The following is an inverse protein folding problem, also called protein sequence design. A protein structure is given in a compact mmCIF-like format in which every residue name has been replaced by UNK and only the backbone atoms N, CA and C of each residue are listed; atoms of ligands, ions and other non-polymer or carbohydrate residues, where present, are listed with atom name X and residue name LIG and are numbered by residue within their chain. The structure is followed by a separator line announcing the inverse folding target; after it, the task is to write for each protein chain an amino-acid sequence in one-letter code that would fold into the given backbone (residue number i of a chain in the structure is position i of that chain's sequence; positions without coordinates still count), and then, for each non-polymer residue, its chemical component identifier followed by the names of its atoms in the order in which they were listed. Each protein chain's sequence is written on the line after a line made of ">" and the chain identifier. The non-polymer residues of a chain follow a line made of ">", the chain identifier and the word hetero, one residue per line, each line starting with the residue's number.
data_IF_876573992107
#
_entry.id   IF_876573992107
#
_cell.length_a   1.000
_cell.length_b   1.000
_cell.length_c   1.000
_cell.angle_alpha   90.00
_cell.angle_beta   90.00
_cell.angle_gamma   90.00
#
_symmetry.space_group_name_H-M   'P 1'
#
loop_
_entity.id
_entity.type
_entity.pdbx_description
1 polymer ?
#
# COMPACT_ATOMS: atom_id res chain seq x y z
N UNK A 1 21.58 -2.67 13.99
CA UNK A 1 21.20 -1.87 13.36
C UNK A 1 19.84 -2.21 12.67
N UNK A 2 18.77 -1.38 12.60
CA UNK A 2 17.46 -1.87 12.90
C UNK A 2 16.91 -1.35 11.40
N UNK A 3 15.36 -2.21 11.00
CA UNK A 3 14.83 -0.85 10.00
C UNK A 3 13.47 -0.34 10.31
N UNK A 4 13.63 0.74 9.30
CA UNK A 4 12.28 1.35 9.65
C UNK A 4 11.47 1.05 8.22
N UNK A 5 9.81 0.92 8.66
CA UNK A 5 9.33 0.64 7.34
C UNK A 5 8.27 2.10 7.62
N UNK A 6 7.27 2.28 6.59
CA UNK A 6 6.57 3.53 6.68
C UNK A 6 6.90 4.83 7.51
N UNK A 7 8.33 5.24 7.11
CA UNK A 7 9.07 5.81 7.97
C UNK A 7 9.01 7.18 7.53
N UNK A 8 8.97 8.25 8.04
CA UNK A 8 9.40 9.35 8.19
C UNK A 8 10.62 10.53 8.55
N UNK A 9 10.64 11.60 8.37
CA UNK A 9 11.20 12.80 9.49
C UNK A 9 10.17 13.26 9.74
N UNK A 10 10.24 13.53 11.09
CA UNK A 10 9.43 14.95 11.58
C UNK A 10 9.77 15.58 12.60
N UNK A 11 9.87 16.64 13.32
CA UNK A 11 9.85 17.64 14.85
C UNK A 11 9.05 16.84 16.11
N UNK A 12 9.36 16.58 16.97
CA UNK A 12 9.11 15.84 18.01
C UNK A 12 9.27 16.73 19.13
N UNK A 13 8.59 17.31 19.69
CA UNK A 13 9.49 18.29 21.21
C UNK A 13 10.15 18.99 21.18
N UNK A 14 10.66 19.91 19.62
CA UNK A 14 11.51 20.68 18.50
C UNK A 14 12.64 20.16 18.45
N UNK A 15 12.88 18.66 18.92
CA UNK A 15 13.53 17.21 18.08
C UNK A 15 13.38 16.73 16.76
N UNK A 16 14.40 16.61 16.17
CA UNK A 16 14.55 16.36 14.83
C UNK A 16 14.56 14.57 14.83
N UNK A 17 13.80 13.90 14.64
CA UNK A 17 13.51 12.51 14.61
C UNK A 17 12.94 11.86 13.38
N UNK A 18 13.07 10.00 13.47
CA UNK A 18 12.46 9.37 12.50
C UNK A 18 11.06 8.72 13.60
N UNK A 19 10.41 8.84 12.71
CA UNK A 19 9.03 7.41 12.59
C UNK A 19 9.01 6.70 12.15
N UNK A 20 8.55 5.71 12.35
CA UNK A 20 8.44 4.37 11.46
C UNK A 20 8.23 2.91 12.43
N UNK A 21 7.40 1.81 11.68
CA UNK A 21 7.70 0.66 12.18
C UNK A 21 8.63 -0.16 12.25
N UNK A 22 9.20 -0.45 12.85
CA UNK A 22 10.28 -0.90 13.50
C UNK A 22 10.40 -2.46 13.18
N UNK A 23 11.89 -3.10 12.83
CA UNK A 23 12.15 -4.56 12.22
C UNK A 23 12.90 -4.69 12.94
N UNK A 24 13.45 -5.84 13.13
CA UNK A 24 14.50 -6.51 13.82
C UNK A 24 15.26 -6.19 14.95
N UNK A 25 14.28 -5.55 15.81
CA UNK A 25 14.65 -4.95 17.37
C UNK A 25 14.67 -5.95 18.33
N UNK A 26 15.17 -5.84 19.34
CA UNK A 26 15.24 -7.30 20.13
C UNK A 26 14.24 -6.72 21.35
N UNK A 27 13.87 -5.61 21.55
CA UNK A 27 12.83 -4.74 22.69
C UNK A 27 11.44 -4.84 22.21
N UNK A 28 11.00 -4.76 20.14
CA UNK A 28 10.03 -4.24 20.23
C UNK A 28 9.59 -5.15 19.12
N UNK A 29 8.34 -5.76 18.86
CA UNK A 29 7.55 -6.45 18.26
C UNK A 29 7.80 -6.18 16.80
N UNK A 30 7.72 -6.78 15.77
CA UNK A 30 8.17 -6.52 14.53
C UNK A 30 6.52 -5.73 14.13
N UNK A 31 6.86 -4.59 13.51
CA UNK A 31 6.02 -4.25 12.84
C UNK A 31 5.48 -2.88 14.27
N UNK A 32 6.04 -2.44 15.16
CA UNK A 32 5.24 -1.86 16.04
C UNK A 32 6.10 -0.38 15.75
N UNK A 33 4.87 0.24 15.79
CA UNK A 33 5.28 1.56 15.35
C UNK A 33 6.25 2.89 16.75
N UNK A 34 7.45 3.67 15.91
CA UNK A 34 8.16 3.78 16.97
C UNK A 34 8.21 5.45 16.72
N UNK A 35 8.73 6.12 17.68
CA UNK A 35 9.88 7.66 17.62
C UNK A 35 11.16 7.45 17.89
N UNK A 36 12.28 7.45 17.18
CA UNK A 36 13.35 7.87 17.34
C UNK A 36 14.30 8.40 18.36
N UNK A 37 15.25 8.17 18.71
CA UNK A 37 15.49 9.48 19.59
C UNK A 37 16.04 10.44 18.39
N UNK A 38 16.81 11.71 19.11
CA UNK A 38 16.75 12.78 18.24
C UNK A 38 17.97 11.87 16.73
N UNK A 39 18.16 12.52 15.81
CA UNK A 39 19.12 12.33 14.66
C UNK A 39 20.47 12.34 14.95
N UNK A 40 21.17 12.22 15.34
CA UNK A 40 22.63 12.49 14.88
C UNK A 40 23.54 12.72 14.08
N UNK A 41 23.18 11.73 13.10
CA UNK A 41 23.93 11.46 11.58
C UNK A 41 22.36 11.32 10.55
N UNK A 42 23.11 11.73 9.20
CA UNK A 42 22.46 10.77 8.32
C UNK A 42 23.33 10.76 6.96
N UNK A 43 23.13 9.43 6.63
CA UNK A 43 23.81 8.93 5.87
C UNK A 43 23.13 8.28 4.73
N UNK A 44 23.49 7.73 3.20
CA UNK A 44 22.69 6.52 3.01
C UNK A 44 23.64 5.63 2.22
N UNK A 45 23.07 4.27 1.82
CA UNK A 45 23.64 4.02 0.71
C UNK A 45 22.98 3.55 -0.60
N UNK A 46 23.15 2.77 -1.43
CA UNK A 46 22.46 2.73 -3.15
C UNK A 46 20.84 3.00 -2.82
N UNK A 47 20.51 1.98 -2.05
CA UNK A 47 18.82 1.87 -1.39
C UNK A 47 18.09 2.54 -0.07
N UNK A 48 18.94 3.12 0.93
CA UNK A 48 18.62 3.77 2.07
C UNK A 48 18.97 4.93 2.29
N UNK A 49 18.43 5.02 3.20
CA UNK A 49 19.03 6.54 4.32
C UNK A 49 19.29 5.50 5.11
N UNK A 50 20.33 6.15 5.78
CA UNK A 50 20.69 5.43 7.59
C UNK A 50 21.03 6.67 8.28
N UNK A 51 20.03 6.52 9.15
CA UNK A 51 19.75 7.35 10.69
C UNK A 51 20.68 7.21 11.68
N UNK A 52 21.51 7.82 11.84
CA UNK A 52 22.11 7.18 13.21
C UNK A 52 21.56 7.83 14.37
N UNK A 53 21.07 7.79 15.55
CA UNK A 53 21.09 8.31 16.71
C UNK A 53 21.62 7.86 17.86
N UNK A 54 21.65 8.12 19.20
CA UNK A 54 22.20 7.81 20.38
C UNK A 54 22.90 6.78 20.37
N UNK A 55 22.12 5.88 20.55
CA UNK A 55 22.28 3.60 20.34
C UNK A 55 21.77 3.42 19.55
N UNK A 56 21.19 4.06 17.93
CA UNK A 56 21.37 2.67 17.06
C UNK A 56 21.19 3.52 16.01
N UNK A 57 21.29 2.59 14.83
CA UNK A 57 21.19 3.25 13.29
C UNK A 57 20.18 2.20 12.76
N UNK A 58 19.44 3.28 11.66
CA UNK A 58 17.89 2.95 11.36
C UNK A 58 18.64 3.31 10.37
N UNK A 59 18.22 1.86 9.50
CA UNK A 59 18.03 1.48 8.02
C UNK A 59 16.74 1.84 7.42
N UNK A 60 16.29 2.82 6.87
CA UNK A 60 14.68 2.97 5.84
C UNK A 60 15.48 3.27 4.29
N UNK A 61 14.63 2.34 3.86
CA UNK A 61 14.65 1.98 2.35
C UNK A 61 13.90 3.04 1.80
N UNK A 62 14.51 3.99 0.80
CA UNK A 62 13.92 5.07 0.33
C UNK A 62 12.64 4.62 -0.64
N UNK A 63 11.78 3.63 -0.53
CA UNK A 63 10.74 3.13 -1.26
C UNK A 63 9.50 2.95 -0.35
N UNK A 64 9.99 2.43 1.20
CA UNK A 64 9.19 2.45 2.59
C UNK A 64 9.11 3.96 3.08
N UNK A 65 9.14 5.12 2.23
CA UNK A 65 8.94 6.21 3.29
C UNK A 65 7.37 6.59 2.91
N UNK A 66 6.45 7.20 3.96
CA UNK A 66 5.32 7.65 3.94
C UNK A 66 5.17 9.09 3.13
N UNK A 67 4.19 8.76 2.17
CA UNK A 67 3.87 9.36 0.59
C UNK A 67 3.50 10.55 1.11
N UNK A 68 3.87 11.62 1.61
CA UNK A 68 3.57 12.99 1.78
C UNK A 68 4.72 14.14 1.38
N UNK A 69 4.46 14.54 -0.02
CA UNK A 69 5.84 15.47 0.15
C UNK A 69 5.78 16.52 1.01
N UNK A 70 5.34 16.88 2.03
CA UNK A 70 6.18 17.42 3.08
C UNK A 70 6.38 17.31 3.67
N UNK A 71 6.70 15.49 4.03
CA UNK A 71 7.43 14.88 5.16
C UNK A 71 8.64 14.75 4.51
N UNK A 72 8.92 14.97 3.44
CA UNK A 72 10.72 15.21 2.81
C UNK A 72 10.42 16.51 2.51
N UNK A 73 10.10 17.98 2.94
CA UNK A 73 10.89 19.01 3.61
C UNK A 73 10.80 18.99 4.92
N UNK A 74 10.57 17.91 5.80
CA UNK A 74 11.07 17.65 6.76
C UNK A 74 12.77 17.67 7.21
N UNK A 75 13.46 17.17 6.36
CA UNK A 75 14.86 17.57 6.22
C UNK A 75 15.26 18.71 6.00
N UNK A 76 14.04 19.54 5.74
CA UNK A 76 15.28 21.13 5.46
C UNK A 76 15.10 21.79 6.79
N UNK A 77 14.39 21.13 7.57
CA UNK A 77 14.46 21.60 9.20
C UNK A 77 15.87 20.66 10.14
N UNK A 78 16.60 19.69 9.22
CA UNK A 78 18.21 18.62 9.79
C UNK A 78 19.34 20.25 9.65
N UNK A 79 20.03 20.65 10.13
CA UNK A 79 21.34 21.06 10.31
C UNK A 79 21.98 20.50 9.00
N UNK A 80 22.88 20.86 8.32
CA UNK A 80 23.67 20.60 7.19
C UNK A 80 24.74 19.51 7.91
N UNK A 81 25.17 19.99 9.22
CA UNK A 81 26.06 18.77 9.43
C UNK A 81 26.10 17.83 9.59
N UNK A 82 24.61 17.76 10.00
CA UNK A 82 24.00 16.06 10.30
C UNK A 82 24.34 15.34 8.90
N UNK A 83 24.36 15.64 7.72
CA UNK A 83 24.60 14.39 6.47
C UNK A 83 25.95 14.48 6.46
N UNK A 84 26.33 13.30 6.44
CA UNK A 84 27.68 12.60 5.84
C UNK A 84 27.54 12.86 4.39
N UNK A 85 26.44 12.95 3.82
CA UNK A 85 25.98 13.09 2.53
C UNK A 85 25.67 14.72 1.83
N UNK A 86 25.10 14.40 0.49
CA UNK A 86 23.93 15.44 0.03
C UNK A 86 22.71 15.67 0.43
N UNK A 87 22.26 16.30 1.19
CA UNK A 87 20.87 16.23 1.31
C UNK A 87 19.71 16.43 0.18
N UNK A 88 20.12 17.54 -0.23
CA UNK A 88 19.30 17.11 -1.82
C UNK A 88 19.68 15.80 -2.63
N UNK A 89 20.54 15.38 -2.69
CA UNK A 89 21.01 13.85 -3.07
C UNK A 89 19.71 13.17 -2.50
N UNK A 90 19.62 13.13 -0.93
CA UNK A 90 18.62 12.25 -0.01
C UNK A 90 17.48 12.36 -0.56
N UNK A 91 16.92 13.59 -0.62
CA UNK A 91 15.77 13.61 -1.00
C UNK A 91 15.08 13.65 -2.48
N UNK A 92 16.17 13.89 -3.62
CA UNK A 92 15.88 13.39 -4.98
C UNK A 92 15.72 11.55 -5.13
N UNK A 93 16.89 10.90 -4.02
CA UNK A 93 16.61 9.53 -3.81
C UNK A 93 15.14 9.32 -2.99
N UNK A 94 14.60 9.30 -2.39
CA UNK A 94 13.37 9.33 -1.50
C UNK A 94 11.84 9.75 -2.41
N UNK A 95 12.46 10.24 -3.42
CA UNK A 95 11.19 11.34 -4.32
C UNK A 95 10.84 9.89 -5.36
N UNK A 96 12.37 9.96 -6.14
CA UNK A 96 12.80 8.91 -6.93
C UNK A 96 12.05 7.71 -7.18
N UNK A 97 12.79 7.00 -5.67
CA UNK A 97 12.35 5.70 -5.35
C UNK A 97 10.45 5.24 -4.77
N UNK A 98 9.69 6.54 -4.25
CA UNK A 98 8.73 6.36 -4.32
C UNK A 98 7.55 6.90 -5.43
N UNK A 99 7.88 7.43 -6.70
CA UNK A 99 7.00 7.75 -7.45
C UNK A 99 7.39 6.55 -8.32
N UNK A 100 8.77 5.94 -8.20
CA UNK A 100 8.57 4.15 -9.31
C UNK A 100 7.77 3.80 -8.60
N UNK A 101 7.67 3.50 -7.47
CA UNK A 101 6.91 2.29 -6.79
C UNK A 101 5.57 2.45 -7.07
N UNK A 102 4.99 3.96 -6.96
CA UNK A 102 3.40 4.53 -6.69
C UNK A 102 3.18 4.15 -8.32
N UNK A 103 3.98 4.31 -9.34
CA UNK A 103 4.04 4.05 -10.89
C UNK A 103 4.13 2.36 -11.06
N UNK A 104 4.85 1.82 -10.66
CA UNK A 104 4.38 0.28 -10.56
C UNK A 104 2.93 -0.17 -10.22
N UNK A 105 2.75 0.05 -9.00
CA UNK A 105 1.42 -0.38 -8.68
C UNK A 105 0.14 0.26 -9.52
N UNK A 106 0.31 1.07 -9.94
CA UNK A 106 -0.65 1.61 -10.91
C UNK A 106 -0.67 0.77 -12.28
N UNK A 107 0.67 0.30 -12.93
CA UNK A 107 1.04 -0.10 -14.07
C UNK A 107 0.15 -1.42 -13.15
N UNK A 108 0.57 -2.24 -12.72
CA UNK A 108 -0.16 -3.51 -12.02
C UNK A 108 -1.70 -3.25 -12.42
N UNK A 109 -2.24 -2.25 -11.34
CA UNK A 109 -3.31 -1.97 -11.51
C UNK A 109 -4.27 -2.09 -12.41
N UNK A 110 -3.81 -1.65 -13.52
CA UNK A 110 -4.00 -1.15 -14.87
C UNK A 110 -3.95 -2.77 -15.41
N UNK A 111 -2.88 -3.22 -15.72
CA UNK A 111 -3.10 -4.63 -15.66
C UNK A 111 -4.23 -5.53 -15.62
N UNK A 112 -4.99 -5.37 -15.04
CA UNK A 112 -6.51 -6.23 -14.63
C UNK A 112 -7.41 -5.34 -15.05
N UNK A 113 -7.26 -4.07 -16.01
CA UNK A 113 -8.04 -3.27 -16.92
C UNK A 113 -7.72 -3.10 -18.00
N UNK A 114 -7.06 -4.17 -18.57
CA UNK A 114 -6.30 -4.44 -20.35
C UNK A 114 -7.85 -4.61 -21.28
N UNK A 115 -8.48 -5.01 -20.88
CA UNK A 115 -9.74 -5.12 -21.37
C UNK A 115 -10.57 -3.64 -21.66
N UNK A 116 -10.29 -2.87 -21.36
CA UNK A 116 -11.48 -1.57 -20.82
C UNK A 116 -10.54 -0.76 -21.20
N UNK A 117 -11.62 -0.12 -22.33
CA UNK A 117 -10.77 1.34 -22.99
C UNK A 117 -11.53 2.62 -22.41
N UNK A 118 -10.71 3.77 -22.00
CA UNK A 118 -11.84 5.27 -21.94
C UNK A 118 -11.10 5.42 -20.33
N UNK A 119 -12.04 6.45 -19.85
CA UNK A 119 -11.69 6.56 -18.35
C UNK A 119 -12.28 5.75 -17.29
N UNK A 120 -12.10 5.17 -16.23
CA UNK A 120 -12.61 4.52 -15.67
C UNK A 120 -11.83 4.63 -14.06
N UNK A 121 -12.59 3.87 -12.90
CA UNK A 121 -11.98 4.67 -11.73
C UNK A 121 -12.14 2.71 -11.07
N UNK A 122 -10.47 2.26 -10.94
CA UNK A 122 -10.41 0.47 -10.15
C UNK A 122 -10.00 1.09 -8.40
N UNK A 123 -11.19 0.55 -7.49
CA UNK A 123 -10.63 0.57 -6.31
C UNK A 123 -10.70 -1.50 -6.34
N UNK A 124 -9.53 -1.06 -5.29
CA UNK A 124 -9.08 -2.86 -4.85
C UNK A 124 -9.35 -2.44 -3.31
N UNK A 125 -9.82 -3.77 -2.92
CA UNK A 125 -10.11 -4.29 -1.52
C UNK A 125 -9.58 -5.46 -1.68
N UNK A 126 -9.05 -5.97 -0.23
CA UNK A 126 -7.92 -6.60 0.23
C UNK A 126 -8.69 -7.05 1.66
N UNK A 127 -9.62 -8.51 1.93
CA UNK A 127 -9.72 -8.67 3.38
C UNK A 127 -9.01 -8.59 4.10
N UNK A 128 -7.28 -8.45 3.79
CA UNK A 128 -6.20 -8.32 5.41
C UNK A 128 -6.09 -7.18 4.81
N UNK A 129 -6.88 -6.07 4.75
CA UNK A 129 -6.59 -4.66 5.01
C UNK A 129 -7.39 -4.67 6.21
N UNK A 130 -7.15 -3.42 6.73
CA UNK A 130 -7.95 -2.47 7.33
C UNK A 130 -8.56 -1.74 6.40
N UNK A 131 -10.37 -2.17 7.57
CA UNK A 131 -11.52 -1.48 6.53
C UNK A 131 -11.48 -1.97 5.11
N UNK A 132 -11.00 -2.84 4.63
CA UNK A 132 -10.89 -3.61 3.18
C UNK A 132 -10.24 -2.56 2.03
N UNK A 133 -9.83 -1.22 2.20
CA UNK A 133 -9.14 -0.64 1.22
C UNK A 133 -7.77 -0.97 1.26
N UNK A 134 -7.17 -0.93 0.03
CA UNK A 134 -6.00 -0.90 -0.14
C UNK A 134 -5.77 0.31 -1.48
N UNK A 135 -6.19 0.21 -2.13
CA UNK A 135 -5.95 1.06 -3.68
C UNK A 135 -7.19 2.24 -4.68
N UNK A 136 -7.28 3.09 -4.95
CA UNK A 136 -8.22 3.30 -6.13
C UNK A 136 -7.07 4.10 -7.23
N UNK A 137 -7.37 3.77 -8.24
CA UNK A 137 -6.44 3.96 -9.63
C UNK A 137 -7.70 4.49 -10.37
N UNK A 138 -7.21 6.03 -10.89
CA UNK A 138 -8.44 6.56 -11.88
C UNK A 138 -7.79 6.73 -13.14
N UNK A 139 -8.31 6.50 -14.00
CA UNK A 139 -8.03 7.01 -15.36
C UNK A 139 -8.51 7.58 -15.94
N UNK A 140 -8.43 9.30 -16.25
CA UNK A 140 -9.18 9.96 -16.74
C UNK A 140 -8.61 11.10 -17.93
N UNK A 141 -8.70 10.88 -19.05
CA UNK A 141 -8.46 11.90 -20.08
C UNK A 141 -6.65 11.24 -20.42
N UNK A 142 -6.45 10.35 -20.45
CA UNK A 142 -4.62 9.96 -20.32
C UNK A 142 -4.00 9.96 -18.76
N UNK A 143 -4.42 10.73 -17.90
CA UNK A 143 -4.00 11.18 -16.75
C UNK A 143 -3.99 10.03 -15.80
N UNK A 144 -3.10 8.98 -14.78
CA UNK A 144 -3.11 8.37 -13.78
C UNK A 144 -3.29 9.38 -12.53
N UNK A 145 -4.36 9.01 -11.47
CA UNK A 145 -4.42 9.51 -10.30
C UNK A 145 -4.08 7.96 -9.52
N UNK A 146 -3.32 7.76 -8.16
CA UNK A 146 -3.29 6.99 -7.62
C UNK A 146 -3.64 7.16 -5.90
N UNK A 147 -4.91 6.86 -5.44
CA UNK A 147 -4.91 7.15 -3.75
C UNK A 147 -4.53 5.41 -2.81
N UNK A 148 -3.56 5.42 -2.38
CA UNK A 148 -3.45 4.89 -1.01
C UNK A 148 -4.22 4.77 -0.39
N UNK A 149 -4.20 3.90 0.54
CA UNK A 149 -5.11 2.77 1.79
C UNK A 149 -4.59 4.52 2.45
N UNK A 150 -3.87 4.86 3.06
CA UNK A 150 -3.28 6.00 4.29
C UNK A 150 -4.42 7.78 3.00
N UNK A 151 -4.57 7.68 1.65
CA UNK A 151 -5.08 8.95 1.32
C UNK A 151 -7.00 8.57 1.65
N UNK A 152 -7.61 7.97 2.18
CA UNK A 152 -8.52 7.86 3.05
C UNK A 152 -9.04 8.20 4.10
N UNK A 153 -10.01 8.89 4.10
CA UNK A 153 -10.63 9.07 5.22
C UNK A 153 -11.11 7.99 6.44
N UNK A 154 -10.96 7.52 7.52
CA UNK A 154 -11.84 6.59 8.30
C UNK A 154 -12.21 7.37 9.24
N UNK A 155 -13.59 7.61 9.39
CA UNK A 155 -14.54 8.08 10.58
C UNK A 155 -15.04 6.88 11.47
N UNK A 156 -13.85 7.06 12.39
CA UNK A 156 -14.46 6.40 13.27
C UNK A 156 -16.01 6.53 14.64
N UNK A 157 -17.09 5.78 14.23
CA UNK A 157 -17.92 6.02 14.75
C UNK A 157 -18.40 4.98 15.87
N UNK A 158 -18.65 5.86 16.74
CA UNK A 158 -19.72 5.16 18.37
C UNK A 158 -20.21 3.54 17.94
N UNK A 159 -20.71 3.74 16.44
CA UNK A 159 -22.08 2.69 16.29
C UNK A 159 -21.45 2.16 15.04
N UNK A 160 -20.61 2.55 14.26
CA UNK A 160 -20.57 2.01 12.69
C UNK A 160 -19.26 2.88 12.49
N UNK A 161 -18.22 2.65 12.07
CA UNK A 161 -17.28 3.19 11.11
C UNK A 161 -17.49 3.53 9.70
N UNK A 162 -16.73 4.24 9.00
CA UNK A 162 -17.21 5.00 7.68
C UNK A 162 -15.70 5.29 7.12
N UNK A 163 -15.72 4.76 5.74
CA UNK A 163 -14.88 4.90 5.22
C UNK A 163 -14.92 5.56 3.87
N UNK A 164 -14.17 6.84 3.94
CA UNK A 164 -14.49 7.86 2.91
C UNK A 164 -13.68 7.82 1.83
N UNK A 165 -13.79 7.80 0.71
CA UNK A 165 -13.08 7.82 -0.72
C UNK A 165 -13.35 8.97 -1.18
N UNK A 166 -11.89 9.82 -1.57
CA UNK A 166 -12.15 11.08 -2.42
C UNK A 166 -11.46 12.35 -1.25
N UNK A 167 -11.48 13.09 -1.92
CA UNK A 167 -10.73 14.61 -1.64
C UNK A 167 -11.87 15.44 -0.51
N UNK A 168 -12.85 15.14 0.07
CA UNK A 168 -14.07 16.00 0.52
C UNK A 168 -14.46 16.71 -1.13
N UNK A 169 -13.91 17.20 -2.20
CA UNK A 169 -14.58 17.64 -3.38
C UNK A 169 -16.09 17.42 -3.77
N UNK A 170 -17.32 17.94 -3.76
CA UNK A 170 -18.41 17.92 -4.12
C UNK A 170 -18.29 17.25 -5.09
N UNK A 171 -19.00 15.98 -5.41
CA UNK A 171 -19.13 15.27 -6.36
C UNK A 171 -18.22 13.95 -6.85
N UNK A 172 -17.17 14.11 -6.45
CA UNK A 172 -16.09 13.17 -5.70
C UNK A 172 -16.14 12.42 -4.58
N UNK A 173 -16.90 11.96 -4.00
CA UNK A 173 -16.87 11.11 -3.22
C UNK A 173 -17.62 9.83 -3.05
N UNK A 174 -17.26 8.62 -2.69
CA UNK A 174 -17.94 7.40 -1.84
C UNK A 174 -17.31 7.23 -0.76
N UNK A 175 -18.35 6.73 -0.21
CA UNK A 175 -18.95 6.26 1.04
C UNK A 175 -19.29 4.99 1.69
N UNK A 176 -18.79 4.08 2.35
CA UNK A 176 -19.06 3.03 2.71
C UNK A 176 -19.01 2.49 3.85
N UNK A 177 -19.75 1.87 4.71
CA UNK A 177 -19.45 1.10 5.72
C UNK A 177 -19.04 -0.67 5.72
N UNK A 178 -17.77 -0.28 6.40
CA UNK A 178 -17.01 -2.25 6.64
C UNK A 178 -17.62 -2.52 7.66
N UNK A 179 -17.84 -3.54 7.34
CA UNK A 179 -18.50 -4.53 8.47
C UNK A 179 -17.57 -5.90 8.49
N UNK A 180 -17.37 -6.43 9.91
CA UNK A 180 -16.54 -7.33 10.00
C UNK A 180 -16.41 -8.91 9.24
N UNK A 181 -17.70 -9.20 8.60
CA UNK A 181 -18.31 -10.30 7.75
C UNK A 181 -17.67 -10.24 6.29
N UNK A 182 -16.90 -9.62 6.16
CA UNK A 182 -16.74 -9.09 4.31
C UNK A 182 -17.31 -8.42 3.94
N UNK A 183 -18.77 -7.65 4.03
CA UNK A 183 -19.56 -7.19 4.05
C UNK A 183 -19.36 -5.02 3.70
N UNK A 184 -19.41 -4.43 2.57
CA UNK A 184 -19.44 -3.21 2.30
C UNK A 184 -20.59 -2.53 1.86
N UNK A 185 -21.33 -1.66 2.50
CA UNK A 185 -22.34 -0.90 2.52
C UNK A 185 -22.18 0.43 1.56
N UNK A 186 -22.04 0.91 0.51
CA UNK A 186 -22.58 2.21 -0.21
C UNK A 186 -23.20 2.75 0.41
N UNK A 187 -22.73 3.97 1.07
CA UNK A 187 -24.14 5.32 1.05
C UNK A 187 -24.42 6.29 0.45
N UNK A 188 -23.37 6.42 0.10
CA UNK A 188 -23.10 7.64 -1.30
C UNK A 188 -22.27 7.38 -2.16
N UNK A 189 -22.33 7.27 -3.27
CA UNK A 189 -22.07 7.04 -4.85
C UNK A 189 -22.10 7.93 -5.39
N UNK A 190 -21.25 8.93 -6.42
CA UNK A 190 -21.40 10.04 -7.57
C UNK A 190 -20.65 9.67 -8.53
N UNK A 191 -21.76 9.87 -9.65
CA UNK A 191 -21.29 9.30 -11.01
C UNK A 191 -20.14 9.99 -11.59
N UNK A 192 -19.59 10.52 -11.23
CA UNK A 192 -18.68 11.46 -11.68
C UNK A 192 -17.27 10.42 -11.76
N UNK A 193 -17.21 9.50 -10.93
CA UNK A 193 -16.43 8.51 -11.04
C UNK A 193 -16.49 7.29 -12.09
N UNK A 194 -17.76 7.38 -12.90
CA UNK A 194 -18.22 6.09 -13.52
C UNK A 194 -17.73 6.18 -14.63
N UNK A 195 -16.96 4.66 -15.61
CA UNK A 195 -17.85 3.43 -14.62
C UNK A 195 -16.46 2.78 -13.94
N UNK A 196 -17.45 2.43 -12.76
CA UNK A 196 -16.20 1.85 -11.18
C UNK A 196 -15.82 0.70 -10.94
N UNK A 197 -15.48 0.08 -11.20
CA UNK A 197 -14.82 -1.31 -11.16
C UNK A 197 -14.36 -1.93 -9.69
N UNK A 198 -14.93 -2.39 -9.13
CA UNK A 198 -13.85 -3.16 -7.34
C UNK A 198 -13.35 -4.55 -8.06
N UNK A 199 -11.90 -4.78 -7.50
CA UNK A 199 -11.16 -5.89 -7.52
C UNK A 199 -11.11 -6.18 -5.92
N UNK A 200 -11.26 -7.61 -5.87
CA UNK A 200 -10.74 -8.10 -4.50
C UNK A 200 -9.63 -9.05 -4.61
N UNK A 201 -8.60 -8.32 -4.02
CA UNK A 201 -7.01 -9.25 -4.39
C UNK A 201 -6.97 -10.05 -2.58
N UNK A 202 -8.11 -9.80 -1.98
CA UNK A 202 -8.55 -10.94 -0.56
C UNK A 202 -8.51 -12.35 -0.71
N UNK A 203 -8.66 -12.87 0.13
CA UNK A 203 -8.70 -14.27 -0.25
C UNK A 203 -10.18 -14.46 0.31
N UNK A 204 -10.85 -13.67 0.45
CA UNK A 204 -12.38 -13.88 1.46
C UNK A 204 -12.82 -13.16 0.07
N UNK A 205 -14.66 -13.47 -0.12
CA UNK A 205 -15.46 -13.03 -0.91
C UNK A 205 -15.90 -12.03 -0.57
N UNK A 206 -16.52 -10.79 -0.60
CA UNK A 206 -16.34 -9.85 -0.28
C UNK A 206 -18.09 -8.80 -0.82
N UNK A 207 -18.83 -9.37 0.08
CA UNK A 207 -20.42 -8.48 -0.10
C UNK A 207 -20.56 -7.08 -0.49
N UNK A 208 -20.87 -6.78 -1.46
CA UNK A 208 -21.18 -5.02 -1.92
C UNK A 208 -22.32 -4.94 -1.91
N UNK A 209 -22.98 -4.07 -1.49
CA UNK A 209 -24.55 -3.35 -1.52
C UNK A 209 -24.03 -1.69 -1.95
N UNK A 210 -24.48 -1.58 -2.81
CA UNK A 210 -24.69 0.11 -3.11
C UNK A 210 -25.83 0.14 -4.08
N UNK A 211 -25.96 1.21 -4.83
CA UNK A 211 -27.18 2.01 -5.55
C UNK A 211 -28.17 0.78 -6.43
N UNK A 212 -26.39 0.31 -7.16
CA UNK A 212 -27.16 -0.55 -7.88
C UNK A 212 -27.50 -2.21 -7.80
N UNK A 213 -27.97 -1.87 -6.77
CA UNK A 213 -28.18 -3.40 -6.31
C UNK A 213 -26.48 -4.45 -5.01
N UNK A 214 -27.24 -5.78 -5.24
CA UNK A 214 -26.71 -6.65 -3.67
C UNK A 214 -25.30 -7.79 -4.79
N UNK A 215 -23.66 -7.61 -4.88
CA UNK A 215 -22.96 -8.18 -5.59
C UNK A 215 -22.16 -9.30 -4.53
N UNK A 216 -21.65 -10.26 -5.13
CA UNK A 216 -20.55 -11.18 -4.69
C UNK A 216 -19.56 -11.00 -5.18
N UNK A 217 -17.75 -10.07 -4.39
CA UNK A 217 -17.00 -10.11 -5.73
C UNK A 217 -16.05 -11.12 -4.63
N UNK A 218 -16.19 -11.92 -5.96
CA UNK A 218 -15.04 -13.41 -5.55
C UNK A 218 -13.76 -12.90 -5.22
N UNK A 219 -13.06 -13.71 -4.59
CA UNK A 219 -11.33 -13.52 -4.34
C UNK A 219 -10.88 -13.51 -5.64
N UNK A 220 -10.12 -12.57 -6.18
CA UNK A 220 -9.14 -12.50 -7.27
C UNK A 220 -9.91 -11.77 -8.57
N UNK A 221 -11.35 -11.85 -8.19
CA UNK A 221 -12.51 -10.98 -9.20
C UNK A 221 -12.37 -9.44 -9.13
N UNK A 222 -12.81 -9.15 -10.72
CA UNK A 222 -13.59 -8.07 -10.47
C UNK A 222 -14.71 -7.44 -11.23
N UNK A 223 -15.53 -6.35 -10.96
CA UNK A 223 -16.60 -6.19 -11.20
C UNK A 223 -17.09 -4.92 -11.55
N UNK A 224 -18.17 -4.62 -12.53
CA UNK A 224 -18.53 -3.21 -12.45
C UNK A 224 -19.94 -3.21 -12.39
N UNK A 225 -20.17 -2.69 -10.90
CA UNK A 225 -21.69 -2.48 -10.85
C UNK A 225 -22.80 -1.60 -12.10
N UNK A 226 -23.48 -2.18 -12.51
CA UNK A 226 -24.56 -1.23 -13.27
C UNK A 226 -25.97 -1.87 -13.15
N UNK A 227 -26.21 -0.75 -13.97
CA UNK A 227 -28.13 -1.35 -13.90
C UNK A 227 -27.88 -2.52 -15.07
N UNK A 228 -27.38 -2.97 -16.05
CA UNK A 228 -27.40 -3.80 -16.26
C UNK A 228 -26.53 -5.19 -16.64
N UNK A 229 -26.06 -5.20 -14.97
CA UNK A 229 -25.06 -6.29 -14.53
C UNK A 229 -25.49 -7.83 -14.57
N UNK A 230 -26.20 -8.17 -15.93
CA UNK A 230 -26.22 -9.94 -15.42
C UNK A 230 -24.30 -10.36 -15.30
N UNK A 231 -24.90 -10.67 -14.02
CA UNK A 231 -23.77 -11.59 -13.02
C UNK A 231 -22.67 -12.08 -13.78
N UNK A 232 -21.39 -11.87 -13.05
CA UNK A 232 -20.22 -12.24 -12.89
C UNK A 232 -19.04 -12.21 -13.95
N UNK A 233 -18.36 -11.22 -14.39
CA UNK A 233 -17.25 -10.65 -15.47
C UNK A 233 -16.12 -12.21 -15.18
N UNK A 234 -15.69 -13.19 -15.95
CA UNK A 234 -14.80 -14.16 -15.66
C UNK A 234 -13.88 -13.80 -15.14
N UNK A 235 -12.77 -15.15 -14.29
CA UNK A 235 -12.21 -14.23 -13.60
C UNK A 235 -10.82 -14.69 -14.04
N UNK A 236 -10.44 -13.14 -13.60
CA UNK A 236 -9.01 -12.49 -14.07
C UNK A 236 -7.42 -13.46 -13.76
N UNK A 237 -7.68 -14.14 -12.94
CA UNK A 237 -6.76 -14.60 -11.87
C UNK A 237 -6.33 -16.53 -12.94
N UNK A 238 -6.01 -16.53 -14.06
CA UNK A 238 -5.06 -17.74 -13.91
C UNK A 238 -3.96 -17.94 -14.43
N UNK A 239 -3.06 -18.16 -14.12
CA UNK A 239 -1.96 -18.08 -13.94
C UNK A 239 -0.87 -17.11 -13.55
N UNK A 240 -0.53 -17.68 -12.01
CA UNK A 240 0.71 -17.63 -11.17
C UNK A 240 1.10 -18.30 -10.15
N UNK A 241 0.13 -18.86 -9.68
CA UNK A 241 0.61 -20.05 -8.43
C UNK A 241 1.16 -21.52 -8.77
N UNK A 242 1.62 -21.57 -9.74
CA UNK A 242 2.31 -22.79 -9.95
C UNK A 242 3.73 -22.89 -10.23
N UNK A 243 4.36 -21.42 -10.54
CA UNK A 243 6.16 -21.49 -10.28
C UNK A 243 6.63 -21.02 -8.79
N UNK A 244 6.07 -21.42 -7.57
CA UNK A 244 6.44 -21.36 -6.10
C UNK A 244 6.38 -22.47 -5.70
N UNK A 245 5.74 -23.56 -5.84
CA UNK A 245 5.76 -24.93 -5.09
C UNK A 245 6.64 -25.65 -6.17
N UNK A 246 7.49 -25.19 -7.27
CA UNK A 246 8.42 -26.43 -8.28
C UNK A 246 9.77 -25.94 -7.69
N UNK A 247 9.75 -24.67 -7.20
CA UNK A 247 11.50 -24.10 -6.18
C UNK A 247 11.86 -24.67 -5.17
N UNK A 248 10.32 -25.27 -4.19
CA UNK A 248 10.79 -25.55 -2.98
C UNK A 248 10.71 -27.00 -2.74
N UNK A 249 10.32 -27.77 -3.76
CA UNK A 249 10.24 -28.94 -3.50
C UNK A 249 11.27 -29.94 -3.79
N UNK A 250 12.26 -29.11 -4.71
CA UNK A 250 13.96 -29.62 -5.05
C UNK A 250 14.92 -30.07 -4.04
N UNK A 251 14.77 -29.26 -2.94
CA UNK A 251 15.63 -28.95 -1.63
C UNK A 251 16.12 -29.53 -0.65
N UNK A 252 14.95 -30.98 -0.32
CA UNK A 252 14.60 -31.55 0.01
C UNK A 252 14.54 -32.85 -0.04
N UNK A 253 15.66 -34.09 0.11
CA UNK A 253 15.74 -35.15 1.04
C UNK A 253 17.15 -35.37 0.71
N UNK A 254 18.44 -35.99 1.24
CA UNK A 254 19.50 -36.55 1.27
C UNK A 254 19.28 -38.42 0.91
N UNK A 255 19.58 -38.50 -0.57
CA UNK A 255 19.82 -40.05 -0.64
C UNK A 255 20.97 -40.71 -0.25
N UNK A 256 20.87 -41.24 1.43
CA UNK A 256 21.89 -42.53 1.14
C UNK A 256 22.07 -43.42 0.35
N UNK A 257 23.66 -43.63 -0.69
CA UNK A 257 23.62 -44.58 -1.56
C UNK A 257 25.28 -45.71 -0.54
N UNK A 258 24.85 -46.36 0.15
CA UNK A 258 25.97 -47.37 0.30
C UNK A 258 26.35 -47.86 -0.78
N UNK A 259 27.18 -48.51 -1.05
CA UNK A 259 28.14 -49.35 -2.21
C UNK A 259 29.28 -49.81 -2.25
N UNK A 260 29.04 -51.17 -1.19
CA UNK A 260 30.06 -52.24 -0.78
C UNK A 260 30.16 -53.22 -2.35
N UNK A 261 31.67 -53.33 -2.43
CA UNK A 261 31.76 -54.57 -2.99
C UNK A 261 32.18 -54.82 -4.66
N UNK A 262 33.35 -54.27 -5.42
CA UNK A 262 34.06 -54.95 -5.38
C UNK A 262 35.82 -54.89 -5.56
#
# INVERSE_FOLDING_TARGET
>A
MYTLKNWKVEAHHGKMIVWGEVYGHEKYQDGMSLHTSMIQAVDMDDRHVLFSTKNSVYSCAFSAHVVQVKDVQAFDQLPDELFACDRERVKKKILDAVSAGLNAVADRLQSFMQDVSGDYTLILFDTDADYYFRWMLQIRDGKKYLVPQTGVAIREGSVQDSVLIGNGVKGQVMKYFPFADNRLTFYEWEDSWEPVFFLNAGKKDIRLECSYGSFVLKAGERLCPSKDAEKSLKPAIEKEAETVEKITSSAASPENESQGEA
#
